data_IF_344011688181
#
_entry.id   IF_344011688181
#
_cell.length_a   1.000
_cell.length_b   1.000
_cell.length_c   1.000
_cell.angle_alpha   90.00
_cell.angle_beta   90.00
_cell.angle_gamma   90.00
#
_symmetry.space_group_name_H-M   'P 1'
#
loop_
_entity.id
_entity.type
_entity.pdbx_description
1 polymer ?
#
# COMPACT_ATOMS: atom_id res chain seq x y z
N UNK A 1 12.02 -46.83 -3.70
CA UNK A 1 11.29 -46.88 -2.60
C UNK A 1 12.63 -45.92 -1.18
N UNK A 2 11.59 -45.53 -0.46
CA UNK A 2 12.55 -44.49 0.29
C UNK A 2 12.59 -45.36 1.52
N UNK A 3 14.08 -44.95 2.74
CA UNK A 3 14.35 -45.16 4.02
C UNK A 3 14.14 -43.72 4.12
N UNK A 4 13.48 -43.36 5.75
CA UNK A 4 13.68 -41.94 5.59
C UNK A 4 14.07 -41.84 7.22
N UNK A 5 14.20 -41.00 7.80
CA UNK A 5 14.70 -40.86 9.12
C UNK A 5 14.16 -40.32 10.16
N UNK A 6 13.44 -41.04 10.99
CA UNK A 6 12.42 -40.17 12.33
C UNK A 6 13.12 -39.11 12.91
N UNK A 7 12.14 -37.99 13.00
CA UNK A 7 13.08 -36.68 13.72
C UNK A 7 13.19 -36.64 14.93
N UNK A 8 12.57 -37.68 16.03
CA UNK A 8 13.10 -37.82 17.38
C UNK A 8 13.25 -39.04 17.47
N UNK A 9 13.21 -40.17 16.78
CA UNK A 9 14.23 -41.00 17.38
C UNK A 9 15.30 -41.39 16.60
N UNK A 10 15.49 -40.95 15.72
CA UNK A 10 16.51 -41.25 14.34
C UNK A 10 16.44 -42.29 14.15
N UNK A 11 15.70 -43.17 14.00
CA UNK A 11 15.09 -44.67 13.72
C UNK A 11 14.91 -44.48 12.10
N UNK A 12 15.00 -45.34 11.46
CA UNK A 12 15.06 -45.76 9.96
C UNK A 12 13.68 -46.16 9.67
N UNK A 13 12.80 -45.06 9.07
CA UNK A 13 11.42 -45.32 8.90
C UNK A 13 11.18 -45.91 7.63
N UNK A 14 10.46 -47.10 7.34
CA UNK A 14 9.71 -47.75 6.12
C UNK A 14 8.36 -47.07 5.87
N UNK A 15 8.08 -45.95 4.88
CA UNK A 15 7.04 -45.66 4.19
C UNK A 15 5.95 -46.43 3.17
N UNK A 16 4.90 -47.10 4.18
CA UNK A 16 4.11 -47.70 3.51
C UNK A 16 2.99 -46.42 2.64
N UNK A 17 3.16 -45.95 1.92
CA UNK A 17 1.75 -45.35 0.92
C UNK A 17 0.55 -46.07 0.40
N UNK A 18 0.70 -47.61 0.79
CA UNK A 18 -0.21 -48.26 0.58
C UNK A 18 -1.58 -48.26 1.21
N UNK A 19 -3.04 -47.59 0.87
CA UNK A 19 -4.26 -47.60 1.53
C UNK A 19 -4.57 -48.69 2.26
N UNK A 20 -4.30 -50.06 1.62
CA UNK A 20 -4.64 -50.91 1.83
C UNK A 20 -3.53 -51.57 3.25
N UNK A 21 -2.62 -50.71 3.73
CA UNK A 21 -1.57 -51.31 4.88
C UNK A 21 -1.17 -52.69 4.20
N UNK A 22 -0.86 -53.29 3.27
CA UNK A 22 -0.57 -54.52 2.74
C UNK A 22 1.52 -54.34 3.67
N UNK A 23 1.53 -55.52 3.53
CA UNK A 23 2.86 -55.62 4.32
C UNK A 23 3.60 -56.98 4.45
N UNK A 24 4.85 -56.69 4.44
CA UNK A 24 5.60 -57.78 4.53
C UNK A 24 6.69 -58.17 3.56
N UNK A 25 7.95 -59.34 3.73
CA UNK A 25 8.96 -59.68 3.11
C UNK A 25 9.00 -59.36 1.68
N UNK A 26 8.14 -60.77 1.53
CA UNK A 26 7.18 -60.81 -0.28
C UNK A 26 7.08 -59.86 -1.05
N UNK A 27 6.18 -58.17 -0.44
CA UNK A 27 6.02 -57.58 -1.00
C UNK A 27 7.21 -56.17 -1.21
N UNK A 28 8.15 -56.16 0.19
CA UNK A 28 9.01 -55.64 0.14
C UNK A 28 10.38 -56.02 -0.18
N UNK A 29 11.26 -56.18 -1.42
CA UNK A 29 12.34 -56.60 -0.97
C UNK A 29 13.40 -56.30 -0.49
N UNK A 30 13.23 -54.83 -0.18
CA UNK A 30 14.83 -54.36 0.77
C UNK A 30 14.22 -54.13 2.39
N UNK A 31 12.96 -54.47 2.59
CA UNK A 31 12.70 -54.31 3.83
C UNK A 31 13.42 -55.45 5.06
N UNK A 32 14.22 -54.81 5.79
CA UNK A 32 14.75 -55.17 6.94
C UNK A 32 14.14 -55.53 8.21
N UNK A 33 13.28 -56.12 9.01
CA UNK A 33 12.52 -56.07 10.13
C UNK A 33 13.59 -56.03 11.25
N UNK A 34 15.16 -56.23 11.26
CA UNK A 34 15.80 -55.81 12.60
C UNK A 34 16.17 -54.02 12.35
N UNK A 35 15.84 -53.40 11.56
CA UNK A 35 16.39 -52.19 11.39
C UNK A 35 15.48 -50.93 10.39
N UNK A 36 14.16 -50.96 10.19
CA UNK A 36 13.40 -50.75 9.81
C UNK A 36 11.92 -50.79 10.43
N UNK A 37 11.66 -49.68 11.10
CA UNK A 37 10.27 -49.70 11.52
C UNK A 37 9.21 -49.04 9.97
N UNK A 38 8.44 -49.80 10.04
CA UNK A 38 7.42 -49.40 9.12
C UNK A 38 6.19 -48.34 9.88
N UNK A 39 5.94 -47.67 9.01
CA UNK A 39 4.87 -46.30 9.16
C UNK A 39 3.52 -46.33 8.40
N UNK A 40 2.79 -46.00 8.22
CA UNK A 40 1.71 -46.14 7.52
C UNK A 40 1.51 -44.60 6.88
N UNK A 41 1.61 -44.45 5.69
CA UNK A 41 1.22 -42.71 5.52
C UNK A 41 1.24 -42.52 4.07
N UNK A 42 -0.67 -42.44 3.86
CA UNK A 42 -1.21 -42.50 2.39
C UNK A 42 -0.67 -41.05 1.54
N UNK A 43 -0.84 -39.82 2.15
CA UNK A 43 -0.57 -38.52 2.06
C UNK A 43 0.67 -37.91 2.20
N UNK A 44 1.57 -38.34 2.38
CA UNK A 44 2.91 -38.26 3.47
C UNK A 44 3.81 -38.96 2.33
N UNK A 45 4.89 -38.83 2.00
CA UNK A 45 6.00 -39.85 1.57
C UNK A 45 6.69 -38.78 0.93
N UNK A 46 7.98 -38.79 2.05
CA UNK A 46 9.39 -37.87 2.20
C UNK A 46 10.28 -38.72 1.11
N UNK A 47 10.92 -38.01 0.76
CA UNK A 47 12.04 -38.45 -0.38
C UNK A 47 13.00 -39.51 0.33
N UNK A 48 13.82 -40.36 -0.04
CA UNK A 48 14.97 -40.83 0.79
C UNK A 48 15.96 -40.18 1.14
N UNK A 49 16.56 -39.71 2.49
CA UNK A 49 17.25 -39.21 2.96
C UNK A 49 16.54 -38.19 3.55
N UNK A 50 15.42 -37.45 3.29
CA UNK A 50 14.83 -36.72 4.39
C UNK A 50 14.18 -36.89 5.66
N UNK A 51 14.21 -35.93 6.59
CA UNK A 51 13.57 -36.16 8.07
C UNK A 51 12.02 -35.98 7.40
N UNK A 52 11.13 -37.47 8.15
CA UNK A 52 9.78 -37.76 8.87
C UNK A 52 9.18 -36.79 9.77
N UNK A 53 8.66 -35.86 9.32
CA UNK A 53 7.90 -34.79 10.27
C UNK A 53 6.57 -35.30 10.81
N UNK A 54 6.24 -35.75 9.95
CA UNK A 54 4.49 -36.19 10.75
C UNK A 54 4.84 -36.83 12.36
N UNK A 55 3.50 -36.35 12.82
CA UNK A 55 3.45 -37.57 14.14
C UNK A 55 3.09 -38.88 13.63
N UNK A 56 3.50 -39.89 14.26
CA UNK A 56 3.23 -41.59 14.27
C UNK A 56 2.01 -41.60 15.45
N UNK A 57 1.18 -42.09 15.21
CA UNK A 57 0.36 -42.88 16.33
C UNK A 57 -0.12 -44.23 16.14
N UNK A 58 0.23 -45.05 16.81
CA UNK A 58 -0.04 -46.41 16.45
C UNK A 58 0.70 -47.32 15.46
N UNK A 59 1.60 -46.80 14.68
CA UNK A 59 2.09 -46.98 13.84
C UNK A 59 1.69 -46.23 11.97
N UNK A 60 0.54 -45.58 12.16
CA UNK A 60 0.01 -44.39 11.33
C UNK A 60 0.50 -42.91 11.85
N UNK A 61 0.95 -42.20 10.35
CA UNK A 61 1.22 -40.85 10.48
C UNK A 61 0.09 -40.55 10.11
N UNK A 62 0.03 -38.90 11.17
CA UNK A 62 -0.77 -38.40 11.14
C UNK A 62 -1.38 -37.46 10.10
N UNK A 63 -2.52 -37.17 9.20
CA UNK A 63 -2.49 -36.66 8.75
C UNK A 63 -1.82 -35.05 8.87
N UNK A 64 -1.54 -34.27 7.88
CA UNK A 64 -1.45 -32.90 7.85
C UNK A 64 -2.64 -32.04 8.32
N UNK A 65 -3.01 -30.98 8.88
CA UNK A 65 -3.44 -30.22 9.03
C UNK A 65 -3.15 -28.44 8.68
N UNK A 66 -3.87 -28.18 7.53
CA UNK A 66 -3.64 -26.93 6.77
C UNK A 66 -3.17 -25.70 7.77
N UNK A 67 -2.45 -25.14 8.04
CA UNK A 67 -2.24 -23.60 9.28
C UNK A 67 -1.94 -22.55 8.39
N UNK A 68 -3.25 -21.19 8.47
CA UNK A 68 -2.25 -19.98 7.86
C UNK A 68 -1.58 -19.43 8.73
N UNK A 69 -0.17 -18.84 7.68
CA UNK A 69 0.95 -17.84 8.46
C UNK A 69 0.83 -16.65 7.70
N UNK A 70 1.35 -15.48 8.67
CA UNK A 70 1.16 -14.18 7.68
C UNK A 70 2.26 -13.48 7.69
N UNK A 71 2.63 -12.79 6.50
CA UNK A 71 4.09 -12.08 7.00
C UNK A 71 4.23 -11.25 7.38
N UNK A 72 5.14 -11.06 8.90
CA UNK A 72 5.20 -9.94 9.86
C UNK A 72 4.99 -8.49 9.26
N UNK A 73 4.93 -8.32 8.25
CA UNK A 73 4.96 -6.46 8.00
C UNK A 73 4.08 -6.72 6.71
N UNK A 74 3.57 -7.31 5.90
CA UNK A 74 2.33 -7.19 5.07
C UNK A 74 0.94 -7.26 5.64
N UNK A 75 1.15 -8.55 6.52
CA UNK A 75 -0.25 -9.40 7.00
C UNK A 75 -0.80 -10.58 5.98
N UNK A 76 0.00 -10.24 4.74
CA UNK A 76 -0.56 -10.91 3.95
C UNK A 76 -0.71 -12.96 4.45
N UNK A 77 -1.56 -13.24 4.43
CA UNK A 77 -1.82 -14.71 4.42
C UNK A 77 -1.19 -15.83 3.44
N UNK A 78 -0.69 -16.98 3.74
CA UNK A 78 -0.25 -18.13 2.83
C UNK A 78 -0.74 -19.44 3.83
N UNK A 79 -1.18 -20.52 2.92
CA UNK A 79 -1.17 -21.91 4.00
C UNK A 79 -0.01 -22.55 3.66
N UNK A 80 0.40 -23.00 5.17
CA UNK A 80 1.73 -24.28 5.03
C UNK A 80 0.43 -25.61 4.77
N UNK A 81 0.76 -26.58 3.83
CA UNK A 81 0.02 -27.11 3.61
C UNK A 81 0.40 -28.67 3.21
N UNK A 82 1.76 -29.04 4.06
CA UNK A 82 2.54 -30.13 3.97
C UNK A 82 2.84 -30.07 5.40
N UNK A 83 3.72 -30.96 5.90
CA UNK A 83 4.81 -31.24 6.65
C UNK A 83 6.34 -30.57 6.31
N UNK A 84 6.72 -30.22 5.48
CA UNK A 84 7.90 -30.02 4.82
C UNK A 84 7.95 -28.47 5.10
N UNK A 85 6.43 -27.88 4.83
CA UNK A 85 5.83 -26.67 4.52
C UNK A 85 6.37 -25.91 5.86
N UNK A 86 7.65 -25.01 5.90
CA UNK A 86 7.95 -24.47 7.18
C UNK A 86 7.73 -23.02 7.38
N UNK A 87 7.41 -22.17 8.39
CA UNK A 87 7.49 -21.27 8.77
C UNK A 87 8.59 -20.16 8.62
N UNK A 88 8.66 -19.52 7.79
CA UNK A 88 9.79 -18.32 7.17
C UNK A 88 10.23 -17.31 8.72
N UNK A 89 11.17 -17.00 8.57
CA UNK A 89 11.93 -15.94 9.59
C UNK A 89 11.15 -15.10 9.62
N UNK A 90 10.51 -14.46 8.09
CA UNK A 90 9.58 -13.54 8.22
C UNK A 90 8.17 -13.63 8.59
N UNK A 91 7.32 -14.62 8.94
CA UNK A 91 6.41 -15.01 9.28
C UNK A 91 5.90 -15.58 10.64
N UNK A 92 4.78 -15.28 10.86
CA UNK A 92 3.82 -15.41 12.49
C UNK A 92 2.74 -16.39 12.18
N UNK A 93 2.38 -17.09 12.60
CA UNK A 93 1.25 -17.87 12.64
C UNK A 93 -0.11 -17.48 13.43
N UNK A 94 0.39 -15.65 14.63
CA UNK A 94 -0.13 -14.97 14.91
C UNK A 94 -0.95 -14.32 14.11
N UNK A 95 -2.66 -14.18 13.70
CA UNK A 95 -2.88 -13.15 12.44
C UNK A 95 -3.11 -11.57 12.92
N UNK A 96 -2.91 -11.37 11.60
CA UNK A 96 -3.48 -9.76 12.12
C UNK A 96 -4.86 -8.94 12.34
N UNK A 97 -5.00 -8.00 13.10
CA UNK A 97 -6.47 -7.37 13.27
C UNK A 97 -6.90 -7.40 12.48
N UNK A 98 -7.90 -8.05 12.10
CA UNK A 98 -9.05 -7.38 10.95
C UNK A 98 -9.18 -6.12 11.03
N UNK A 99 -9.40 -5.61 10.10
CA UNK A 99 -9.08 -4.18 9.45
C UNK A 99 -8.77 -3.10 9.49
N UNK A 100 -7.93 -3.66 10.34
CA UNK A 100 -6.72 -2.62 11.09
C UNK A 100 -5.47 -2.38 10.18
N UNK A 101 -5.41 -1.14 9.45
CA UNK A 101 -4.32 -1.12 8.57
C UNK A 101 -3.07 -0.84 8.87
N UNK A 102 -2.15 -0.96 8.57
CA UNK A 102 -0.79 -0.76 8.67
C UNK A 102 -0.03 -1.24 9.77
N UNK A 103 -0.52 -2.50 9.51
CA UNK A 103 -0.05 -3.05 11.30
C UNK A 103 1.52 -3.79 10.40
N UNK A 104 2.35 -4.32 12.23
CA UNK A 104 3.40 -4.99 11.97
C UNK A 104 3.59 -5.47 13.03
N UNK A 105 4.21 -7.20 12.83
CA UNK A 105 4.54 -7.82 13.77
C UNK A 105 5.63 -7.54 14.67
N UNK A 106 5.71 -7.07 16.37
CA UNK A 106 7.05 -6.31 16.86
C UNK A 106 7.26 -8.11 17.87
N UNK A 107 6.89 -9.43 17.43
CA UNK A 107 7.63 -10.67 17.76
C UNK A 107 6.55 -11.41 18.84
N UNK A 108 5.11 -10.50 19.45
CA UNK A 108 4.82 -10.94 20.21
C UNK A 108 3.33 -10.84 19.87
N UNK A 109 2.73 -9.46 18.93
CA UNK A 109 1.59 -9.31 19.00
C UNK A 109 1.50 -8.33 17.67
N UNK A 110 0.29 -8.00 17.07
CA UNK A 110 0.76 -6.98 15.73
C UNK A 110 0.46 -5.74 16.62
N UNK A 111 1.12 -4.37 15.91
CA UNK A 111 0.94 -3.20 16.41
C UNK A 111 0.93 -2.23 15.36
N UNK A 112 0.69 -1.12 15.41
CA UNK A 112 0.88 0.38 14.48
C UNK A 112 2.00 0.30 13.86
N UNK A 113 2.32 0.42 12.58
CA UNK A 113 3.80 1.21 12.48
C UNK A 113 3.41 2.06 11.77
N UNK A 114 3.98 2.81 12.87
CA UNK A 114 3.76 4.29 12.94
C UNK A 114 4.30 4.90 12.05
N UNK A 115 6.02 4.40 11.49
CA UNK A 115 6.39 4.97 10.00
C UNK A 115 5.26 5.20 9.00
N UNK A 116 5.44 3.63 8.61
CA UNK A 116 4.13 3.57 7.46
C UNK A 116 3.10 4.36 7.28
N UNK A 117 2.97 4.83 8.64
CA UNK A 117 1.49 5.19 8.62
C UNK A 117 1.07 6.49 8.73
N UNK A 118 2.23 7.05 9.16
CA UNK A 118 2.50 8.77 8.73
C UNK A 118 3.03 8.96 6.73
N UNK A 119 4.42 8.41 6.81
CA UNK A 119 4.31 7.93 5.14
C UNK A 119 3.38 8.56 4.56
N UNK A 120 2.39 7.11 4.49
CA UNK A 120 1.15 7.03 3.64
C UNK A 120 0.22 8.51 4.07
N UNK A 121 0.18 8.85 4.63
CA UNK A 121 -0.95 10.31 4.96
C UNK A 121 -0.02 11.55 5.04
N UNK A 122 1.06 11.44 4.73
CA UNK A 122 2.15 13.02 4.17
C UNK A 122 2.02 12.55 2.67
N UNK A 123 2.04 11.30 2.11
CA UNK A 123 1.91 11.30 0.30
C UNK A 123 0.32 11.81 0.45
N UNK A 124 -0.39 11.30 0.98
CA UNK A 124 -2.12 11.75 0.41
C UNK A 124 -1.97 13.33 0.74
N UNK A 125 -1.33 14.11 1.42
CA UNK A 125 -1.89 15.44 2.09
C UNK A 125 -0.88 15.95 0.86
N UNK A 126 0.14 15.69 0.56
CA UNK A 126 1.14 16.40 -0.39
C UNK A 126 0.02 16.31 -1.89
N UNK A 127 -0.88 14.60 -2.09
CA UNK A 127 -1.28 14.71 -3.81
C UNK A 127 -2.73 16.23 -3.25
N UNK A 128 -3.14 15.81 -2.00
CA UNK A 128 -4.40 16.86 -1.90
C UNK A 128 -4.37 18.50 -2.43
N UNK A 129 -2.54 18.60 -1.52
CA UNK A 129 -1.80 20.08 -2.47
C UNK A 129 -1.68 19.90 -3.26
N UNK A 130 -1.40 19.33 -3.98
CA UNK A 130 -0.76 19.38 -5.12
C UNK A 130 -2.38 19.58 -6.60
N UNK A 131 -3.37 18.71 -5.86
CA UNK A 131 -4.44 19.25 -6.55
C UNK A 131 -4.91 20.40 -6.60
N UNK A 132 -5.18 20.62 -5.08
CA UNK A 132 -5.91 21.98 -4.91
C UNK A 132 -5.05 23.03 -5.37
N UNK A 133 -3.49 23.36 -5.42
CA UNK A 133 -2.94 24.16 -6.44
C UNK A 133 -3.63 24.12 -7.54
N UNK A 134 -3.15 22.86 -8.55
CA UNK A 134 -3.75 23.03 -9.55
C UNK A 134 -5.04 23.29 -10.54
N UNK A 135 -6.30 23.11 -9.23
CA UNK A 135 -7.62 23.24 -9.45
C UNK A 135 -8.24 24.65 -8.83
N UNK A 136 -7.04 25.59 -8.22
CA UNK A 136 -7.18 26.93 -7.87
C UNK A 136 -8.15 28.14 -8.70
N UNK A 137 -8.78 28.31 -8.27
CA UNK A 137 -10.22 29.31 -8.99
C UNK A 137 -10.75 29.82 -8.21
N UNK A 138 -10.31 31.33 -8.36
CA UNK A 138 -10.33 32.66 -7.77
C UNK A 138 -11.13 33.40 -8.31
N UNK A 139 -11.62 34.87 -7.67
CA UNK A 139 -11.98 35.74 -8.54
C UNK A 139 -11.11 37.35 -8.31
N UNK A 140 -10.71 38.44 -8.87
CA UNK A 140 -10.60 39.46 -8.35
C UNK A 140 -11.44 40.78 -8.88
N UNK A 141 -11.35 41.57 -8.56
CA UNK A 141 -12.01 42.94 -8.89
C UNK A 141 -11.40 43.51 -9.62
N UNK A 142 -11.66 44.25 -11.27
CA UNK A 142 -11.28 45.19 -11.81
C UNK A 142 -11.77 45.75 -12.89
N UNK A 143 -11.82 46.97 -12.97
CA UNK A 143 -12.48 48.21 -13.38
C UNK A 143 -14.13 47.91 -13.28
N UNK A 144 -14.31 47.26 -12.03
CA UNK A 144 -15.88 47.06 -11.66
C UNK A 144 -16.22 45.68 -12.22
N UNK A 145 -15.34 44.93 -12.64
CA UNK A 145 -16.06 43.59 -13.46
C UNK A 145 -15.19 42.29 -12.40
N UNK A 146 -15.62 41.18 -12.41
CA UNK A 146 -15.09 40.26 -11.46
C UNK A 146 -14.49 38.83 -12.28
N UNK A 147 -13.14 38.92 -12.12
CA UNK A 147 -12.70 38.22 -13.44
C UNK A 147 -11.56 36.87 -12.85
N UNK A 148 -11.72 35.85 -13.67
CA UNK A 148 -11.42 34.43 -12.99
C UNK A 148 -9.92 34.84 -12.77
N UNK A 149 -9.87 34.35 -11.70
CA UNK A 149 -8.17 34.46 -10.74
C UNK A 149 -6.97 33.29 -11.12
N UNK A 150 -7.66 31.71 -11.53
CA UNK A 150 -7.38 30.75 -12.03
C UNK A 150 -5.23 31.17 -12.57
N UNK A 151 -4.85 29.90 -11.82
CA UNK A 151 -3.46 29.97 -12.52
C UNK A 151 -3.03 29.86 -14.22
N UNK A 152 -4.64 29.33 -14.82
CA UNK A 152 -4.31 28.84 -16.69
C UNK A 152 -5.26 30.12 -17.13
N UNK A 153 -5.74 31.35 -16.70
CA UNK A 153 -6.46 32.52 -17.14
C UNK A 153 -5.48 33.38 -16.61
N UNK A 154 -4.47 33.41 -15.79
CA UNK A 154 -3.11 34.32 -15.80
C UNK A 154 -2.49 33.84 -16.69
N UNK A 155 -1.67 32.80 -16.96
CA UNK A 155 -0.88 32.18 -18.12
C UNK A 155 -1.49 32.37 -19.59
N UNK A 156 -2.30 32.40 -19.64
CA UNK A 156 -3.05 32.95 -20.91
C UNK A 156 -2.86 34.31 -20.94
N UNK A 157 -3.09 35.44 -19.92
CA UNK A 157 -3.29 37.11 -20.23
C UNK A 157 -1.45 36.93 -20.12
N UNK A 158 -0.86 36.24 -19.29
CA UNK A 158 0.56 36.69 -19.72
C UNK A 158 1.37 36.47 -21.16
N UNK A 159 0.50 35.15 -21.58
CA UNK A 159 0.97 34.86 -22.96
C UNK A 159 0.93 35.86 -23.99
N UNK A 160 -0.28 36.28 -24.23
CA UNK A 160 -1.02 37.03 -24.88
C UNK A 160 -0.22 38.56 -24.77
N UNK A 161 0.00 39.08 -23.86
CA UNK A 161 0.54 40.20 -23.26
C UNK A 161 2.16 39.99 -24.33
N UNK A 162 2.45 38.94 -23.49
CA UNK A 162 3.92 38.44 -24.16
C UNK A 162 4.46 38.75 -25.94
N UNK A 163 3.03 38.02 -26.31
CA UNK A 163 2.79 37.85 -28.00
C UNK A 163 2.46 39.40 -28.71
N UNK A 164 1.88 40.39 -27.90
CA UNK A 164 1.51 41.95 -28.28
C UNK A 164 2.39 42.26 -28.38
N UNK A 165 3.42 41.97 -27.04
CA UNK A 165 4.91 42.85 -26.98
C UNK A 165 5.96 43.04 -27.90
N UNK A 166 5.74 41.38 -28.74
CA UNK A 166 6.79 40.92 -29.84
C UNK A 166 6.48 41.54 -30.82
N UNK A 167 4.97 41.93 -30.99
CA UNK A 167 4.58 42.27 -32.43
C UNK A 167 4.43 41.13 -32.86
N UNK A 168 3.48 39.60 -32.34
CA UNK A 168 3.28 38.71 -33.08
C UNK A 168 1.87 38.27 -33.08
N UNK A 169 1.09 39.73 -32.84
CA UNK A 169 -0.23 39.93 -32.69
C UNK A 169 -0.35 41.31 -33.00
N UNK A 170 -1.41 41.52 -33.66
CA UNK A 170 -1.94 43.07 -34.13
C UNK A 170 -2.62 43.28 -33.56
N UNK A 171 -4.02 42.60 -32.43
CA UNK A 171 -5.17 42.80 -32.21
C UNK A 171 -5.22 41.76 -31.01
N UNK A 172 -6.07 42.10 -29.74
CA UNK A 172 -6.16 41.39 -28.76
C UNK A 172 -7.58 40.81 -28.84
N UNK A 173 -7.74 39.47 -28.41
CA UNK A 173 -8.83 39.02 -28.64
C UNK A 173 -9.79 39.37 -27.56
N UNK A 174 -11.22 39.24 -27.30
CA UNK A 174 -12.05 39.97 -26.14
C UNK A 174 -11.65 38.24 -24.95
N UNK A 175 -11.93 38.90 -23.63
CA UNK A 175 -12.02 38.11 -22.54
C UNK A 175 -12.95 37.91 -22.10
N UNK A 176 -12.94 36.82 -21.23
CA UNK A 176 -14.42 36.42 -20.51
C UNK A 176 -14.38 36.32 -19.22
N UNK A 177 -15.06 37.25 -18.33
CA UNK A 177 -15.07 37.71 -16.80
C UNK A 177 -15.90 36.26 -16.50
N UNK A 178 -16.11 36.35 -15.01
CA UNK A 178 -16.48 35.44 -13.92
C UNK A 178 -18.56 34.98 -14.50
N UNK A 179 -18.64 36.38 -14.95
CA UNK A 179 -20.13 35.79 -14.82
C UNK A 179 -20.32 35.66 -16.50
N UNK A 180 -19.03 35.32 -17.15
CA UNK A 180 -19.34 34.48 -18.65
C UNK A 180 -19.59 35.64 -19.54
N UNK A 181 -19.87 37.32 -19.45
CA UNK A 181 -19.39 37.76 -20.68
C UNK A 181 -18.08 38.57 -21.02
N UNK A 182 -18.37 38.84 -22.05
CA UNK A 182 -16.84 39.00 -23.26
C UNK A 182 -16.51 40.68 -23.20
N UNK A 183 -15.41 40.98 -22.71
CA UNK A 183 -14.67 42.47 -22.72
C UNK A 183 -13.80 42.67 -23.27
N UNK A 184 -13.45 43.40 -24.22
CA UNK A 184 -12.69 43.48 -24.65
C UNK A 184 -11.31 44.80 -23.84
N UNK A 185 -10.15 44.35 -23.61
CA UNK A 185 -8.86 44.71 -22.51
C UNK A 185 -7.84 45.28 -23.78
N UNK A 186 -7.34 46.21 -22.98
CA UNK A 186 -6.33 47.02 -23.90
C UNK A 186 -4.57 46.00 -23.09
N UNK A 187 -3.57 46.22 -24.06
CA UNK A 187 -2.29 46.07 -23.34
C UNK A 187 -2.36 45.61 -21.64
N UNK A 188 -2.10 47.65 -21.50
CA UNK A 188 -1.98 47.77 -20.12
C UNK A 188 -2.44 47.28 -19.36
N UNK A 189 -4.16 47.09 -19.61
CA UNK A 189 -5.64 46.66 -18.94
C UNK A 189 -5.20 45.07 -18.68
N UNK A 190 -4.62 44.10 -19.24
CA UNK A 190 -4.07 42.93 -19.63
C UNK A 190 -3.25 42.58 -18.83
N UNK A 191 -2.15 43.39 -18.65
CA UNK A 191 -1.31 44.17 -17.68
C UNK A 191 -1.34 44.29 -16.09
N UNK A 192 -2.50 44.87 -15.62
CA UNK A 192 -2.89 44.90 -14.51
C UNK A 192 -3.58 44.40 -13.64
N UNK A 193 -4.54 43.40 -14.81
CA UNK A 193 -5.51 42.54 -14.48
C UNK A 193 -4.52 41.01 -13.82
N UNK A 194 -3.00 40.75 -14.73
CA UNK A 194 -2.32 40.00 -14.59
C UNK A 194 -1.82 39.70 -13.40
N UNK A 195 -1.18 41.15 -13.09
CA UNK A 195 -0.44 41.69 -11.54
C UNK A 195 -1.85 41.39 -10.33
N UNK A 196 -3.02 41.48 -10.39
CA UNK A 196 -3.97 41.55 -9.35
C UNK A 196 -4.27 39.98 -9.43
N UNK A 197 -3.91 38.79 -10.68
CA UNK A 197 -4.26 37.41 -10.35
C UNK A 197 -2.99 37.22 -9.74
N UNK A 198 -2.13 37.60 -10.09
CA UNK A 198 -0.80 37.37 -9.54
C UNK A 198 -0.54 37.58 -7.95
N UNK A 199 -1.31 38.09 -7.44
CA UNK A 199 -1.29 38.86 -5.74
C UNK A 199 -2.33 37.48 -5.40
N UNK A 200 -3.68 37.34 -5.93
CA UNK A 200 -4.41 36.30 -5.48
C UNK A 200 -4.45 35.13 -5.42
N UNK A 201 -2.99 34.61 -6.38
CA UNK A 201 -2.55 33.34 -6.60
C UNK A 201 -1.42 32.87 -5.54
N UNK A 202 -1.02 34.64 -5.28
CA UNK A 202 0.31 34.19 -4.14
C UNK A 202 -0.51 34.08 -2.66
N UNK A 203 -1.50 34.85 -2.37
CA UNK A 203 -2.36 34.48 -1.34
C UNK A 203 -2.70 33.53 -1.03
N UNK A 204 -3.42 32.53 -2.30
CA UNK A 204 -4.31 31.48 -2.08
C UNK A 204 -3.06 30.24 -1.68
N UNK A 205 -1.85 30.63 -2.66
CA UNK A 205 -0.65 29.95 -2.58
C UNK A 205 -0.10 29.62 -1.47
N UNK A 206 0.09 30.86 -0.06
CA UNK A 206 0.58 31.01 1.05
C UNK A 206 -0.40 30.34 2.08
N UNK A 207 -2.20 30.53 1.98
CA UNK A 207 -2.63 29.81 2.50
C UNK A 207 -2.75 27.91 2.58
N UNK A 208 -2.72 28.04 0.70
CA UNK A 208 -2.30 26.50 0.96
C UNK A 208 -1.07 25.80 1.69
N UNK A 209 -0.15 26.41 1.31
CA UNK A 209 1.23 26.35 2.34
C UNK A 209 1.16 25.47 3.81
N UNK A 210 0.69 26.62 4.19
CA UNK A 210 0.29 27.10 5.76
C UNK A 210 -0.63 25.80 6.18
N UNK A 211 -1.66 25.50 5.31
CA UNK A 211 -2.38 24.64 5.78
C UNK A 211 -1.84 22.83 5.44
N UNK A 212 -0.90 22.85 4.31
CA UNK A 212 -0.25 22.06 4.05
C UNK A 212 1.13 21.47 5.39
N UNK A 213 1.31 22.44 5.89
CA UNK A 213 2.49 21.95 7.02
C UNK A 213 1.33 21.76 8.21
N UNK A 214 0.64 22.59 8.77
CA UNK A 214 0.02 22.16 9.72
C UNK A 214 -0.44 20.50 9.54
N UNK A 215 -1.28 20.42 8.76
CA UNK A 215 -1.28 18.66 8.53
C UNK A 215 -0.24 17.78 8.40
N UNK A 216 1.03 18.01 8.21
CA UNK A 216 1.81 17.67 8.34
C UNK A 216 2.10 17.06 9.45
N UNK A 217 2.11 18.56 9.78
CA UNK A 217 2.57 18.78 11.93
C UNK A 217 1.83 17.67 12.83
N UNK A 218 0.29 17.76 11.86
CA UNK A 218 -0.34 16.49 12.65
C UNK A 218 -0.23 15.06 12.43
N UNK A 219 0.16 14.89 11.46
CA UNK A 219 0.55 13.63 11.49
C UNK A 219 1.79 13.03 11.74
N UNK A 220 2.49 14.01 11.86
CA UNK A 220 3.71 14.05 12.99
C UNK A 220 3.56 13.24 14.02
N UNK A 221 2.63 14.01 14.79
CA UNK A 221 2.40 14.14 15.79
C UNK A 221 1.20 13.08 16.32
N UNK A 222 0.91 11.85 15.75
CA UNK A 222 -0.19 11.07 15.59
C UNK A 222 0.47 10.10 16.69
N UNK A 223 -0.16 9.68 17.97
CA UNK A 223 -0.10 8.68 18.31
C UNK A 223 -1.07 7.01 17.68
N UNK A 224 -0.11 6.24 18.10
CA UNK A 224 -1.68 4.85 17.16
C UNK A 224 -3.00 4.68 17.42
N UNK A 225 -3.42 5.35 18.53
CA UNK A 225 -4.65 5.23 18.64
C UNK A 225 -5.53 6.21 18.04
N UNK A 226 -4.64 7.49 17.51
CA UNK A 226 -5.14 8.83 17.17
C UNK A 226 -5.96 8.44 15.69
N UNK A 227 -7.05 8.99 15.09
CA UNK A 227 -7.63 8.64 13.76
C UNK A 227 -6.98 10.15 13.39
N UNK A 228 -6.75 10.29 12.12
CA UNK A 228 -6.57 10.86 10.88
C UNK A 228 -7.45 10.75 9.52
N UNK A 229 -7.82 11.76 8.77
CA UNK A 229 -8.36 11.69 7.87
C UNK A 229 -7.67 12.72 6.98
N UNK A 230 -7.17 13.25 5.59
CA UNK A 230 -6.52 13.41 5.02
C UNK A 230 -7.58 14.41 4.51
N UNK A 231 -9.07 13.72 3.94
CA UNK A 231 -9.41 14.57 3.27
C UNK A 231 -10.27 15.47 4.14
N UNK A 232 -10.43 15.14 5.44
CA UNK A 232 -11.36 16.42 6.17
C UNK A 232 -10.50 16.79 6.60
N UNK A 233 -9.00 16.84 7.02
CA UNK A 233 -8.28 17.78 7.04
C UNK A 233 -8.38 18.93 6.17
N UNK A 234 -8.53 18.60 4.79
CA UNK A 234 -8.61 19.58 4.00
C UNK A 234 -9.75 20.28 3.58
N UNK A 235 -11.07 19.86 4.00
CA UNK A 235 -12.47 20.43 3.59
C UNK A 235 -13.06 22.08 4.35
N UNK A 236 -11.53 22.03 5.67
CA UNK A 236 -12.01 23.68 6.31
C UNK A 236 -11.34 24.63 5.12
N UNK A 237 -12.56 25.50 4.95
CA UNK A 237 -11.92 26.43 3.43
C UNK A 237 -10.52 26.59 3.54
N UNK A 238 -9.74 26.92 2.85
CA UNK A 238 -8.64 27.11 2.08
C UNK A 238 -8.99 28.27 0.85
#
# INVERSE_FOLDING_TARGET
MNYVIDKQTKEVLWINTDPKQISGPEVWFEFNPNNHRVVYSVNYNPQKGDIFNAEIVDGVASEFQPKSVYDKISGIERSLEDWNDKIKSSETEIQPIPFEKFQKFNGTTWVIDQERRSAYFLEINSAIFNSKKESYRGTVEFKNTIWDSGKIYHDNINSVVSLASKGKISEIPPWKDSNNAFSILTIDDLQSLAELIEIDLYNAGIALYQKKWENENTIKSLSPSDSFDPNSAWETDV
#
